data_IF_194368344155
#
_entry.id   IF_194368344155
#
_cell.length_a   1.000
_cell.length_b   1.000
_cell.length_c   1.000
_cell.angle_alpha   90.00
_cell.angle_beta   90.00
_cell.angle_gamma   90.00
#
_symmetry.space_group_name_H-M   'P 1'
#
loop_
_entity.id
_entity.type
_entity.pdbx_description
1 polymer ?
#
# COMPACT_ATOMS: atom_id res chain seq x y z
N UNK A 1 -23.43 2.51 -3.02
CA UNK A 1 -21.65 2.64 -3.00
C UNK A 1 -22.03 4.19 -2.46
N UNK A 2 -22.33 5.05 -3.13
CA UNK A 2 -22.09 6.80 -3.02
C UNK A 2 -23.36 7.12 -2.97
N UNK A 3 -24.72 7.06 -3.07
CA UNK A 3 -25.95 7.88 -2.84
C UNK A 3 -26.85 7.18 -1.50
N UNK A 4 -25.80 6.32 -1.19
CA UNK A 4 -26.83 6.13 0.28
C UNK A 4 -26.37 6.58 1.54
N UNK A 5 -27.63 6.72 2.57
CA UNK A 5 -27.00 7.24 3.92
C UNK A 5 -25.91 6.70 4.54
N UNK A 6 -26.43 5.70 4.81
CA UNK A 6 -25.22 5.16 5.16
C UNK A 6 -24.65 3.86 4.31
N UNK A 7 -23.80 4.24 3.61
CA UNK A 7 -23.46 3.49 2.45
C UNK A 7 -22.09 2.25 2.75
N UNK A 8 -22.37 1.12 1.98
CA UNK A 8 -21.11 0.32 2.43
C UNK A 8 -19.91 0.48 1.64
N UNK A 9 -18.63 0.66 2.46
CA UNK A 9 -17.65 0.92 2.02
C UNK A 9 -16.90 0.03 0.63
N UNK A 10 -17.17 -1.21 1.43
CA UNK A 10 -15.97 -2.35 0.46
C UNK A 10 -16.44 -3.04 -0.04
N UNK A 11 -16.32 -3.90 -0.99
CA UNK A 11 -17.61 -4.56 -1.97
C UNK A 11 -16.73 -6.20 -2.68
N UNK A 12 -17.18 -7.02 -2.72
CA UNK A 12 -16.69 -8.31 -2.94
C UNK A 12 -17.50 -8.57 -4.34
N UNK A 13 -16.58 -9.08 -5.50
CA UNK A 13 -16.92 -9.51 -6.37
C UNK A 13 -16.79 -11.16 -7.08
N UNK A 14 -17.31 -12.04 -6.46
CA UNK A 14 -16.72 -13.24 -6.97
C UNK A 14 -17.05 -14.42 -7.56
N UNK A 15 -16.64 -14.41 -8.91
CA UNK A 15 -17.25 -15.12 -9.97
C UNK A 15 -16.23 -15.87 -10.58
N UNK A 16 -16.48 -17.15 -11.10
CA UNK A 16 -15.46 -17.74 -11.69
C UNK A 16 -14.45 -17.36 -12.57
N UNK A 17 -13.08 -18.13 -12.95
CA UNK A 17 -12.20 -16.82 -13.66
C UNK A 17 -13.10 -17.37 -15.28
N UNK A 18 -13.17 -16.09 -15.93
CA UNK A 18 -13.20 -15.97 -17.32
C UNK A 18 -14.73 -15.06 -17.52
N UNK A 19 -15.37 -15.19 -16.22
CA UNK A 19 -16.48 -14.51 -16.34
C UNK A 19 -17.35 -13.37 -16.41
N UNK A 20 -15.82 -12.11 -16.47
CA UNK A 20 -15.90 -10.96 -17.10
C UNK A 20 -15.47 -10.16 -15.83
N UNK A 21 -15.36 -10.98 -14.42
CA UNK A 21 -14.87 -9.60 -13.45
C UNK A 21 -13.79 -8.97 -13.85
N UNK A 22 -12.92 -8.38 -14.40
CA UNK A 22 -12.32 -6.68 -15.23
C UNK A 22 -13.30 -6.22 -16.07
N UNK A 23 -13.96 -6.13 -16.61
CA UNK A 23 -15.10 -5.74 -17.26
C UNK A 23 -16.44 -5.41 -16.29
N UNK A 24 -16.49 -5.98 -15.17
CA UNK A 24 -17.38 -5.23 -13.75
C UNK A 24 -16.56 -4.29 -12.95
N UNK A 25 -15.30 -4.62 -13.06
CA UNK A 25 -14.10 -3.46 -12.54
C UNK A 25 -14.45 -2.33 -13.74
N UNK A 26 -14.15 -2.51 -14.72
CA UNK A 26 -14.15 -1.45 -15.81
C UNK A 26 -15.18 -0.36 -15.57
N UNK A 27 -16.62 -1.33 -15.48
CA UNK A 27 -17.81 -0.40 -15.60
C UNK A 27 -17.96 0.25 -14.06
N UNK A 28 -17.46 -0.57 -12.98
CA UNK A 28 -17.52 0.02 -11.95
C UNK A 28 -16.34 1.43 -12.07
N UNK A 29 -15.38 1.83 -12.30
CA UNK A 29 -14.30 2.59 -12.36
C UNK A 29 -15.21 3.44 -12.98
N UNK A 30 -15.50 3.21 -14.28
CA UNK A 30 -16.56 4.35 -15.12
C UNK A 30 -17.80 5.26 -14.41
N UNK A 31 -18.73 4.85 -13.78
CA UNK A 31 -19.30 4.77 -13.01
C UNK A 31 -18.63 5.87 -11.59
N UNK A 32 -17.64 5.25 -11.27
CA UNK A 32 -16.95 6.64 -10.26
C UNK A 32 -16.64 7.39 -10.35
N UNK A 33 -15.81 7.79 -12.08
CA UNK A 33 -15.37 8.51 -12.44
C UNK A 33 -16.40 9.57 -12.79
N UNK A 34 -17.33 9.25 -13.19
CA UNK A 34 -19.22 9.62 -14.14
C UNK A 34 -19.44 10.23 -12.60
N UNK A 35 -19.50 9.76 -11.76
CA UNK A 35 -19.93 10.13 -9.89
C UNK A 35 -19.94 11.44 -9.79
N UNK A 36 -17.79 11.24 -9.66
CA UNK A 36 -17.27 12.39 -8.98
C UNK A 36 -17.21 13.79 -9.53
N UNK A 37 -17.35 13.34 -11.35
CA UNK A 37 -17.59 14.52 -12.12
C UNK A 37 -18.96 15.34 -11.50
N UNK A 38 -20.15 14.10 -11.50
CA UNK A 38 -21.18 14.88 -11.71
C UNK A 38 -21.24 15.68 -10.16
N UNK A 39 -20.71 15.43 -9.16
CA UNK A 39 -20.98 16.38 -8.05
C UNK A 39 -19.70 16.93 -7.75
N UNK A 40 -18.93 17.51 -8.46
CA UNK A 40 -18.20 18.87 -8.64
C UNK A 40 -16.70 18.48 -8.21
N UNK A 41 -16.02 16.87 -8.46
CA UNK A 41 -14.55 16.84 -7.83
C UNK A 41 -14.30 16.99 -9.23
N UNK A 42 -12.67 17.88 -8.79
CA UNK A 42 -11.97 18.22 -9.75
C UNK A 42 -10.56 17.02 -9.71
N UNK A 43 -10.70 16.28 -9.32
CA UNK A 43 -9.47 14.83 -9.19
C UNK A 43 -9.99 13.76 -8.85
N UNK A 44 -9.57 12.54 -9.29
CA UNK A 44 -10.37 11.59 -9.32
C UNK A 44 -8.98 10.65 -9.24
N UNK A 45 -8.47 10.05 -7.63
CA UNK A 45 -7.53 9.31 -8.07
C UNK A 45 -7.56 7.66 -7.64
N UNK A 46 -7.59 6.75 -9.02
CA UNK A 46 -8.12 5.16 -8.57
C UNK A 46 -6.62 4.54 -8.45
N UNK A 47 -6.75 3.42 -7.36
CA UNK A 47 -5.78 2.69 -7.57
C UNK A 47 -6.13 0.98 -7.76
N UNK A 48 -5.39 0.39 -8.88
CA UNK A 48 -5.32 -0.98 -8.99
C UNK A 48 -4.44 -1.63 -8.42
N UNK A 49 -4.87 -2.27 -7.73
CA UNK A 49 -4.06 -3.62 -6.57
C UNK A 49 -4.01 -5.11 -7.69
N UNK A 50 -2.44 -5.48 -8.05
CA UNK A 50 -2.88 -6.39 -8.70
C UNK A 50 -1.91 -7.51 -8.15
N UNK A 51 -1.56 -8.92 -8.20
CA UNK A 51 -0.48 -9.80 -7.62
C UNK A 51 0.77 -9.58 -8.51
N UNK A 52 0.41 -9.29 -9.74
CA UNK A 52 1.56 -9.57 -10.77
C UNK A 52 1.68 -8.14 -11.51
N UNK A 53 3.08 -7.85 -11.20
CA UNK A 53 3.83 -6.41 -11.80
C UNK A 53 4.09 -6.63 -13.86
N UNK A 54 4.54 -7.83 -14.08
CA UNK A 54 4.66 -8.01 -15.43
C UNK A 54 3.11 -7.96 -16.32
N UNK A 55 2.01 -7.73 -15.96
CA UNK A 55 0.82 -8.14 -16.07
C UNK A 55 0.07 -6.67 -15.94
N UNK A 56 0.41 -6.45 -14.50
CA UNK A 56 -0.19 -4.94 -13.89
C UNK A 56 -0.58 -3.94 -15.45
N UNK A 57 0.17 -3.47 -15.97
CA UNK A 57 0.12 -2.39 -17.05
C UNK A 57 -0.94 -2.78 -18.25
N UNK A 58 -0.60 -4.12 -18.46
CA UNK A 58 -1.88 -4.76 -19.08
C UNK A 58 -3.16 -4.29 -18.62
N UNK A 59 -3.08 -5.46 -17.91
CA UNK A 59 -4.50 -5.24 -17.23
C UNK A 59 -5.36 -3.80 -16.87
N UNK A 60 -4.15 -3.13 -16.29
CA UNK A 60 -4.03 -1.49 -16.31
C UNK A 60 -5.12 -1.22 -17.46
N UNK A 61 -4.42 -1.29 -18.56
CA UNK A 61 -4.84 -0.51 -19.63
C UNK A 61 -6.55 -1.74 -20.49
N UNK A 62 -6.31 -2.37 -19.79
CA UNK A 62 -7.56 -3.25 -19.91
C UNK A 62 -9.33 -2.50 -19.34
N UNK A 63 -8.78 -2.27 -18.17
CA UNK A 63 -9.60 -1.03 -16.74
C UNK A 63 -9.80 -0.15 -17.40
N UNK A 64 -9.01 0.79 -17.81
CA UNK A 64 -9.32 1.91 -17.94
C UNK A 64 -10.08 2.29 -18.89
N UNK A 65 -10.78 3.24 -18.65
CA UNK A 65 -11.69 3.74 -19.66
C UNK A 65 -11.84 4.64 -20.95
N UNK A 66 -12.51 4.47 -21.87
CA UNK A 66 -12.07 5.18 -23.29
C UNK A 66 -11.70 6.60 -22.96
N UNK A 67 -10.25 7.63 -23.34
CA UNK A 67 -10.13 8.80 -23.08
C UNK A 67 -8.94 8.83 -22.13
N UNK A 68 -8.59 8.27 -21.13
CA UNK A 68 -7.90 8.23 -20.46
C UNK A 68 -6.87 7.50 -20.32
N UNK A 69 -5.40 7.81 -20.03
CA UNK A 69 -4.26 7.38 -19.63
C UNK A 69 -3.92 7.36 -18.62
N UNK A 70 -3.35 6.28 -18.18
CA UNK A 70 -2.99 5.40 -17.02
C UNK A 70 -1.69 6.04 -16.65
N UNK A 71 -1.39 6.09 -15.28
CA UNK A 71 -0.19 6.26 -14.73
C UNK A 71 1.13 4.95 -15.08
N UNK A 72 1.62 5.41 -15.57
CA UNK A 72 2.61 3.37 -16.06
C UNK A 72 3.69 4.08 -15.44
N UNK A 73 4.10 5.61 -15.34
CA UNK A 73 5.62 5.40 -14.78
C UNK A 73 5.37 5.48 -12.90
N UNK A 74 4.61 4.85 -12.30
CA UNK A 74 4.78 4.49 -10.80
C UNK A 74 4.25 3.37 -10.82
N UNK A 75 5.33 2.63 -10.06
CA UNK A 75 5.06 1.03 -9.51
C UNK A 75 5.14 0.99 -8.38
N UNK A 76 5.60 2.19 -7.45
CA UNK A 76 5.71 1.69 -5.80
C UNK A 76 5.16 2.81 -5.16
N UNK A 77 4.36 2.87 -3.93
CA UNK A 77 4.20 3.58 -3.37
C UNK A 77 5.35 4.78 -3.05
N UNK A 78 6.19 4.01 -2.47
CA UNK A 78 7.62 5.24 -2.36
C UNK A 78 7.92 6.43 -2.84
N UNK A 79 7.45 6.03 -4.18
CA UNK A 79 7.64 6.90 -5.29
C UNK A 79 6.68 7.68 -5.94
N UNK A 80 5.23 7.73 -5.02
CA UNK A 80 3.86 8.08 -5.38
C UNK A 80 4.51 10.02 -5.22
N UNK A 81 5.13 10.77 -4.38
CA UNK A 81 5.94 11.65 -3.95
C UNK A 81 5.98 12.54 -5.45
N UNK A 82 6.85 11.48 -6.54
CA UNK A 82 7.26 12.58 -7.65
C UNK A 82 6.28 12.21 -8.82
N UNK A 83 4.89 11.31 -8.60
CA UNK A 83 4.44 11.62 -9.35
C UNK A 83 3.35 13.06 -10.03
N UNK A 84 3.22 13.51 -11.14
CA UNK A 84 2.69 14.54 -11.86
C UNK A 84 1.15 13.65 -12.05
N UNK A 85 0.89 13.99 -10.88
CA UNK A 85 -0.97 13.65 -10.84
C UNK A 85 -1.90 14.66 -11.54
N UNK A 86 -2.56 14.88 -12.49
CA UNK A 86 -3.75 15.33 -13.11
C UNK A 86 -4.67 15.72 -11.88
N UNK A 87 -4.40 17.28 -11.73
CA UNK A 87 -5.04 17.81 -10.97
C UNK A 87 -6.62 18.91 -11.45
N UNK A 88 -6.76 18.02 -12.75
CA UNK A 88 -7.61 18.77 -13.09
C UNK A 88 -7.76 20.38 -13.12
N UNK A 89 -8.64 20.42 -14.03
CA UNK A 89 -9.20 21.73 -14.18
C UNK A 89 -11.13 22.30 -14.09
N UNK A 90 -11.33 23.50 -13.96
CA UNK A 90 -12.74 23.84 -14.23
C UNK A 90 -13.05 23.39 -15.59
N UNK A 91 -14.13 22.51 -15.39
CA UNK A 91 -14.75 21.59 -16.33
C UNK A 91 -13.97 20.25 -16.82
N UNK A 92 -13.15 20.32 -16.49
CA UNK A 92 -12.42 18.58 -17.00
C UNK A 92 -11.61 18.11 -15.32
N UNK A 93 -12.16 17.20 -15.22
CA UNK A 93 -11.38 16.85 -13.91
C UNK A 93 -9.98 15.49 -14.24
N UNK A 94 -9.12 15.82 -13.46
CA UNK A 94 -7.97 15.10 -13.86
C UNK A 94 -8.26 13.22 -13.22
N UNK A 95 -8.17 11.97 -14.27
CA UNK A 95 -8.39 11.33 -13.61
C UNK A 95 -7.08 10.19 -13.58
N UNK A 96 -6.41 9.95 -12.82
CA UNK A 96 -5.33 9.44 -12.07
C UNK A 96 -5.59 7.75 -11.79
N UNK A 97 -5.47 6.75 -12.86
CA UNK A 97 -5.27 5.48 -12.75
C UNK A 97 -3.96 4.82 -12.52
N UNK A 98 -3.78 4.58 -11.13
CA UNK A 98 -2.11 3.56 -11.11
C UNK A 98 -2.71 2.12 -10.70
N UNK A 99 -1.34 1.40 -11.10
CA UNK A 99 -1.20 0.10 -10.47
C UNK A 99 -0.36 -0.10 -9.94
N UNK A 100 -0.36 -0.97 -8.73
CA UNK A 100 0.71 -1.40 -7.79
C UNK A 100 0.27 -2.54 -7.34
N UNK A 101 1.62 -3.36 -7.01
CA UNK A 101 1.57 -4.86 -6.77
C UNK A 101 2.18 -5.19 -5.40
N UNK A 102 1.31 -5.64 -4.41
CA UNK A 102 1.89 -5.83 -3.20
C UNK A 102 3.39 -6.34 -2.79
N UNK A 103 4.07 -7.21 -3.35
CA UNK A 103 4.68 -7.60 -3.72
C UNK A 103 6.46 -6.89 -4.07
N UNK A 104 5.77 -5.82 -4.56
CA UNK A 104 6.74 -5.13 -5.10
C UNK A 104 6.86 -3.36 -4.31
N UNK A 105 5.66 -2.85 -4.31
CA UNK A 105 5.29 -1.99 -3.86
C UNK A 105 4.53 -1.61 -2.08
N UNK A 106 4.11 -2.86 -1.73
CA UNK A 106 4.19 -2.99 0.20
C UNK A 106 4.79 -3.53 0.51
N UNK A 107 5.60 -4.92 0.11
CA UNK A 107 6.11 -5.48 0.64
C UNK A 107 7.79 -4.92 0.88
N UNK A 108 8.19 -4.47 1.66
CA UNK A 108 9.56 -4.36 2.48
C UNK A 108 10.13 -5.19 3.10
N UNK A 109 10.73 -5.80 2.42
CA UNK A 109 11.57 -7.06 2.99
C UNK A 109 13.47 -6.18 3.58
N UNK A 110 14.16 -7.08 3.62
CA UNK A 110 15.60 -7.06 4.28
C UNK A 110 16.39 -5.39 3.39
N UNK A 111 15.56 -5.48 2.52
CA UNK A 111 16.45 -4.64 1.50
C UNK A 111 16.02 -3.35 1.41
N UNK A 112 17.41 -2.05 1.51
CA UNK A 112 17.21 -0.82 1.08
C UNK A 112 16.37 -0.05 -0.41
N UNK A 113 15.97 -0.96 -0.79
CA UNK A 113 14.92 -0.84 -2.45
C UNK A 113 15.99 -0.33 -3.30
N UNK A 114 15.37 0.12 -4.48
CA UNK A 114 15.89 0.48 -5.91
C UNK A 114 17.23 1.68 -5.41
N UNK A 115 17.72 2.26 -6.19
CA UNK A 115 18.90 3.05 -6.07
C UNK A 115 17.62 4.53 -6.42
N UNK A 116 16.66 4.97 -7.10
CA UNK A 116 16.15 5.90 -7.27
C UNK A 116 15.07 5.98 -5.98
N UNK A 117 14.56 5.11 -5.20
CA UNK A 117 13.86 4.98 -3.88
C UNK A 117 14.91 5.64 -2.90
N UNK A 118 16.26 5.52 -2.75
CA UNK A 118 17.30 5.71 -2.27
C UNK A 118 17.54 6.93 -2.25
N UNK A 119 18.09 7.74 -3.80
CA UNK A 119 17.64 8.78 -4.37
C UNK A 119 15.90 9.78 -3.63
N UNK A 120 15.63 9.37 -3.78
CA UNK A 120 14.36 10.27 -2.92
C UNK A 120 14.09 10.17 -1.25
N UNK A 121 14.88 9.57 -0.66
CA UNK A 121 15.06 9.17 0.87
C UNK A 121 16.06 10.39 0.87
N UNK A 122 17.39 10.35 -0.16
CA UNK A 122 18.45 11.07 -0.07
C UNK A 122 17.31 12.93 -0.41
N UNK A 123 16.80 12.83 -0.94
CA UNK A 123 16.27 14.29 -0.98
C UNK A 123 15.51 15.00 -0.18
N UNK A 124 14.19 14.05 0.14
CA UNK A 124 13.75 14.60 1.53
C UNK A 124 14.40 14.62 2.58
N UNK A 125 15.40 14.20 3.42
CA UNK A 125 16.44 14.15 4.37
C UNK A 125 16.93 15.30 4.02
N UNK A 126 17.85 15.60 3.03
CA UNK A 126 18.55 17.18 2.63
C UNK A 126 17.45 18.11 2.72
N UNK A 127 16.12 18.03 2.09
CA UNK A 127 15.42 19.35 1.93
C UNK A 127 15.21 19.58 3.99
N UNK A 128 14.83 18.73 4.55
CA UNK A 128 14.64 18.88 5.90
C UNK A 128 15.89 19.32 6.48
N UNK A 129 17.14 18.60 6.14
CA UNK A 129 17.91 18.43 7.27
C UNK A 129 18.98 19.64 7.22
N UNK A 130 18.86 19.99 5.78
CA UNK A 130 19.98 20.86 4.88
C UNK A 130 20.97 20.65 4.42
N UNK A 131 21.41 21.32 3.76
CA UNK A 131 22.29 20.60 2.76
C UNK A 131 23.80 20.54 3.56
N UNK A 132 24.67 20.78 4.66
CA UNK A 132 25.40 20.87 5.29
C UNK A 132 25.64 19.86 6.22
N UNK A 133 24.38 19.08 6.47
CA UNK A 133 23.93 17.76 7.07
C UNK A 133 25.12 16.53 6.09
N UNK A 134 24.93 16.97 4.79
CA UNK A 134 24.46 16.32 3.85
C UNK A 134 26.22 15.90 2.89
N UNK A 135 27.04 15.69 3.46
CA UNK A 135 28.56 15.72 2.89
C UNK A 135 28.62 14.83 2.55
N UNK A 136 30.01 14.80 1.84
CA UNK A 136 29.82 13.52 0.88
C UNK A 136 30.28 12.07 1.14
N UNK A 137 30.29 12.39 3.12
CA UNK A 137 30.59 10.61 3.52
C UNK A 137 28.71 10.22 3.94
N UNK A 138 27.88 11.18 4.42
CA UNK A 138 26.48 10.78 4.44
C UNK A 138 25.85 10.61 2.98
N UNK A 139 26.39 11.02 1.53
CA UNK A 139 25.70 10.56 0.46
C UNK A 139 26.04 9.05 0.52
N UNK A 140 27.15 8.05 0.74
CA UNK A 140 27.76 7.07 0.74
C UNK A 140 25.68 6.18 0.92
N UNK A 141 25.21 6.99 2.25
CA UNK A 141 24.44 5.78 2.78
C UNK A 141 23.45 5.51 1.57
N UNK A 142 23.46 6.25 1.21
CA UNK A 142 22.02 6.13 -0.59
C UNK A 142 22.72 5.82 -1.23
N UNK A 143 24.00 5.54 -1.71
CA UNK A 143 24.94 4.93 -2.95
C UNK A 143 25.35 3.50 -2.52
N UNK A 144 25.64 3.50 -1.29
CA UNK A 144 25.75 1.91 -0.82
C UNK A 144 25.64 0.57 -1.53
N UNK A 145 26.29 0.03 -2.84
CA UNK A 145 25.76 -1.22 -3.31
C UNK A 145 25.77 -0.71 -5.13
N UNK A 146 25.78 0.44 -5.44
CA UNK A 146 26.05 0.56 -6.60
C UNK A 146 27.49 1.10 -7.06
N UNK A 147 27.54 -0.54 -7.99
CA UNK A 147 29.19 -0.35 -8.70
C UNK A 147 28.69 0.61 -10.42
N UNK A 148 27.65 1.02 -10.76
CA UNK A 148 27.90 1.29 -12.21
C UNK A 148 28.40 2.73 -12.17
N UNK A 149 28.91 2.98 -12.90
CA UNK A 149 29.23 4.54 -12.78
C UNK A 149 29.16 5.17 -11.55
N UNK A 150 29.46 6.87 -12.20
CA UNK A 150 29.83 7.43 -10.71
C UNK A 150 28.46 7.88 -10.03
N UNK A 151 27.91 7.14 -9.23
CA UNK A 151 26.82 6.82 -8.34
C UNK A 151 26.75 7.92 -7.37
N UNK A 152 28.08 8.69 -7.04
CA UNK A 152 27.59 9.51 -6.50
C UNK A 152 26.86 11.08 -7.29
N UNK A 153 27.82 11.06 -8.24
CA UNK A 153 26.93 12.09 -9.44
C UNK A 153 25.48 11.73 -9.72
N UNK A 154 25.09 10.36 -10.07
CA UNK A 154 23.64 10.38 -10.52
C UNK A 154 23.14 10.27 -9.02
N UNK A 155 23.16 10.07 -7.79
CA UNK A 155 22.65 10.77 -6.78
C UNK A 155 22.31 12.15 -6.77
N UNK A 156 22.89 12.94 -6.72
CA UNK A 156 23.07 14.48 -6.88
C UNK A 156 22.22 15.04 -8.15
N UNK A 157 22.63 14.50 -9.52
CA UNK A 157 21.59 14.72 -10.61
C UNK A 157 19.98 13.98 -10.20
N UNK A 158 19.53 13.42 -9.68
CA UNK A 158 17.98 12.74 -9.15
C UNK A 158 17.95 13.77 -8.44
N UNK A 159 18.62 13.90 -7.06
CA UNK A 159 18.21 14.81 -5.81
C UNK A 159 17.65 15.89 -7.14
N UNK A 160 18.60 16.87 -7.66
CA UNK A 160 18.00 18.23 -8.43
C UNK A 160 16.55 17.85 -9.14
N UNK A 161 16.68 16.63 -9.85
CA UNK A 161 15.31 16.77 -10.80
C UNK A 161 13.91 16.29 -9.56
N UNK A 162 14.46 15.24 -8.38
CA UNK A 162 13.26 15.15 -7.53
C UNK A 162 12.84 16.76 -6.43
N UNK A 163 13.90 17.20 -5.96
CA UNK A 163 13.56 18.80 -5.23
C UNK A 163 12.51 19.50 -5.26
N UNK A 164 12.47 19.83 -6.31
CA UNK A 164 11.28 20.96 -6.65
C UNK A 164 9.68 20.27 -6.84
N UNK A 165 9.70 18.55 -6.97
CA UNK A 165 8.67 17.72 -7.03
C UNK A 165 8.48 17.10 -5.72
N UNK A 166 8.83 17.14 -4.72
CA UNK A 166 9.01 16.95 -3.35
C UNK A 166 8.06 17.99 -2.30
N UNK A 167 8.21 19.01 -2.94
CA UNK A 167 7.39 20.60 -2.35
C UNK A 167 6.25 20.08 -1.60
N UNK A 168 5.08 20.00 -2.50
CA UNK A 168 4.25 19.73 -2.14
C UNK A 168 3.95 18.55 -1.21
N UNK A 169 4.85 17.76 -0.78
CA UNK A 169 5.05 16.52 0.20
C UNK A 169 5.72 16.62 1.55
N UNK A 170 7.00 17.90 1.08
CA UNK A 170 7.99 17.90 1.99
C UNK A 170 7.49 17.92 3.83
N UNK A 171 6.11 19.02 3.98
CA UNK A 171 5.93 19.37 5.38
C UNK A 171 5.17 17.97 5.87
N UNK A 172 4.71 17.09 5.34
CA UNK A 172 3.75 15.73 5.57
C UNK A 172 4.98 14.69 5.91
N UNK A 173 6.22 14.81 5.21
CA UNK A 173 7.21 14.10 5.57
C UNK A 173 7.95 14.36 6.44
N UNK A 174 8.20 15.63 6.58
CA UNK A 174 8.58 15.55 8.31
C UNK A 174 7.54 15.38 9.58
N UNK A 175 6.07 16.14 9.46
CA UNK A 175 5.62 15.39 10.27
C UNK A 175 5.49 14.11 10.73
N UNK A 176 5.51 12.62 9.68
CA UNK A 176 5.50 11.76 9.71
C UNK A 176 6.63 11.37 10.30
N UNK A 177 8.09 11.70 10.01
CA UNK A 177 9.24 11.35 10.77
C UNK A 177 9.22 11.63 11.91
N UNK A 178 9.10 13.09 12.81
CA UNK A 178 8.69 13.30 13.75
C UNK A 178 7.86 12.38 14.52
N UNK A 179 6.66 12.01 14.12
CA UNK A 179 6.09 10.73 14.69
C UNK A 179 6.70 9.76 14.44
N UNK A 180 7.97 8.81 13.64
CA UNK A 180 8.48 8.24 13.93
C UNK A 180 9.51 8.54 14.88
N UNK A 181 10.07 9.49 14.83
CA UNK A 181 11.06 10.05 16.14
C UNK A 181 10.29 9.70 17.41
N UNK A 182 9.27 10.24 17.78
CA UNK A 182 8.45 10.11 18.66
C UNK A 182 8.35 8.62 19.61
N UNK A 183 7.83 8.01 18.59
CA UNK A 183 7.53 6.43 18.73
C UNK A 183 8.82 5.69 19.29
N UNK A 184 9.89 5.94 18.37
CA UNK A 184 11.55 5.38 18.71
C UNK A 184 12.07 5.92 20.07
N UNK A 185 11.81 6.94 20.54
CA UNK A 185 12.21 7.62 21.90
C UNK A 185 11.24 7.14 23.06
N UNK A 186 10.14 6.65 23.08
CA UNK A 186 9.34 5.84 23.55
C UNK A 186 9.74 4.43 24.15
N UNK A 187 10.21 3.98 22.68
CA UNK A 187 10.37 2.43 23.02
C UNK A 187 12.23 2.34 23.04
N UNK A 188 12.52 3.75 23.63
CA UNK A 188 14.12 3.63 23.96
C UNK A 188 15.03 3.74 23.00
N UNK A 189 15.01 3.89 21.18
CA UNK A 189 15.62 3.86 20.49
C UNK A 189 16.08 5.14 19.67
N UNK A 190 17.20 5.30 19.30
CA UNK A 190 17.86 6.63 18.91
C UNK A 190 16.57 7.54 17.56
N UNK A 191 16.62 8.67 17.93
CA UNK A 191 16.34 8.99 16.09
C UNK A 191 16.34 8.50 15.10
N UNK A 192 16.15 8.60 13.72
CA UNK A 192 16.58 8.33 12.76
C UNK A 192 17.73 9.24 12.43
N UNK A 193 17.62 10.95 13.25
CA UNK A 193 18.89 11.76 12.83
C UNK A 193 20.07 11.51 13.39
N UNK A 194 19.91 10.61 15.12
CA UNK A 194 21.15 10.39 15.41
C UNK A 194 21.73 8.66 14.85
N UNK A 195 20.55 8.16 14.26
CA UNK A 195 21.08 7.04 13.40
C UNK A 195 22.01 7.16 12.55
N UNK A 196 21.78 8.45 11.52
CA UNK A 196 21.97 8.57 10.75
C UNK A 196 23.35 8.92 10.88
N UNK A 197 23.35 10.22 11.86
CA UNK A 197 24.66 10.68 12.29
C UNK A 197 25.94 9.62 12.67
N UNK A 198 25.71 8.29 13.92
CA UNK A 198 25.92 7.67 14.04
C UNK A 198 26.78 6.88 12.34
N UNK A 199 25.76 6.41 11.81
CA UNK A 199 26.20 5.65 10.52
C UNK A 199 27.33 6.62 10.02
N UNK A 200 27.40 7.80 9.79
CA UNK A 200 27.97 9.26 9.03
C UNK A 200 29.55 9.03 9.95
N UNK A 201 29.28 9.01 11.19
CA UNK A 201 30.83 9.13 12.46
C UNK A 201 31.39 7.39 11.89
N UNK A 202 31.00 6.31 12.08
CA UNK A 202 31.08 5.08 11.91
C UNK A 202 32.19 4.91 10.30
N UNK A 203 31.33 5.96 9.55
CA UNK A 203 32.28 5.81 7.96
C UNK A 203 33.68 6.83 7.92
N UNK A 204 33.37 7.28 9.19
CA UNK A 204 35.03 7.97 8.99
C UNK A 204 36.05 7.35 8.62
N UNK A 205 37.13 8.02 7.72
CA UNK A 205 37.99 7.29 7.30
C UNK A 205 38.49 5.70 6.40
N UNK A 206 37.04 5.24 6.48
CA UNK A 206 36.43 4.15 6.48
C UNK A 206 36.50 4.04 4.42
N UNK A 207 37.05 3.00 3.71
CA UNK A 207 37.23 2.84 1.98
C UNK A 207 36.10 2.38 1.56
N UNK A 208 35.75 1.23 2.68
CA UNK A 208 34.46 0.16 2.27
C UNK A 208 33.23 0.51 3.34
N UNK A 209 32.23 0.16 2.90
CA UNK A 209 31.08 0.13 4.02
C UNK A 209 31.04 -0.85 5.31
N UNK A 210 31.39 -0.36 6.29
CA UNK A 210 31.42 -1.87 7.28
C UNK A 210 30.24 -2.35 7.71
N UNK A 211 30.55 -4.05 7.85
CA UNK A 211 29.33 -4.57 7.84
C UNK A 211 28.62 -4.56 9.39
N UNK A 212 29.20 -3.91 10.36
CA UNK A 212 28.83 -3.55 11.47
C UNK A 212 27.38 -1.96 11.38
N UNK A 213 27.75 -1.76 10.11
CA UNK A 213 26.48 -0.64 10.04
C UNK A 213 25.57 -0.81 8.58
N UNK A 214 26.04 -2.02 8.20
CA UNK A 214 25.17 -2.47 7.17
C UNK A 214 23.59 -2.39 7.58
N UNK A 215 23.34 -3.07 9.25
CA UNK A 215 22.08 -3.33 9.87
C UNK A 215 21.16 -1.39 9.61
N UNK A 216 22.50 -0.52 10.77
CA UNK A 216 21.68 0.29 11.06
C UNK A 216 21.62 1.13 9.53
N UNK A 217 22.31 1.04 8.53
CA UNK A 217 21.96 1.58 7.01
C UNK A 217 20.43 1.33 6.73
N UNK A 218 20.27 -0.30 6.76
CA UNK A 218 18.96 -0.98 6.01
C UNK A 218 17.95 -0.70 6.78
N UNK A 219 17.92 -0.10 8.28
CA UNK A 219 17.13 0.45 9.25
C UNK A 219 16.30 1.76 8.63
N UNK A 220 17.72 2.75 8.44
CA UNK A 220 17.32 3.96 8.43
C UNK A 220 17.16 4.51 7.38
N UNK A 221 17.21 3.63 6.21
CA UNK A 221 16.73 3.57 4.72
C UNK A 221 15.20 2.75 4.75
N UNK A 222 14.97 2.09 5.76
CA UNK A 222 13.72 1.39 5.92
C UNK A 222 12.80 2.09 6.57
N UNK A 223 13.12 2.92 7.32
CA UNK A 223 12.10 3.90 8.00
C UNK A 223 11.81 4.68 7.33
N UNK A 224 12.99 5.37 6.71
CA UNK A 224 12.87 6.75 5.72
C UNK A 224 11.70 6.51 4.58
N UNK A 225 11.80 4.90 3.98
CA UNK A 225 11.05 4.63 2.88
C UNK A 225 9.66 4.31 3.44
N UNK A 226 9.22 4.16 4.38
CA UNK A 226 7.90 4.10 5.09
C UNK A 226 7.12 4.76 4.77
N UNK A 227 8.03 6.29 5.71
CA UNK A 227 7.89 7.50 5.37
C UNK A 227 7.25 8.31 4.11
N UNK A 228 7.91 8.16 2.98
CA UNK A 228 7.56 7.93 2.27
C UNK A 228 6.54 7.58 1.23
N UNK A 229 6.25 6.11 1.46
CA UNK A 229 5.36 5.68 1.42
C UNK A 229 3.89 6.50 1.78
N UNK A 230 3.87 6.59 3.19
CA UNK A 230 2.63 7.18 3.53
C UNK A 230 2.03 8.82 3.47
N UNK A 231 3.37 9.10 3.10
CA UNK A 231 3.40 10.30 2.12
C UNK A 231 2.56 10.35 0.89
N UNK A 232 3.27 9.17 0.01
CA UNK A 232 2.98 8.77 -0.97
C UNK A 232 1.10 8.96 -0.88
N UNK A 233 0.77 8.39 -0.13
CA UNK A 233 -0.62 7.71 -0.15
C UNK A 233 -1.58 8.87 0.63
N UNK A 234 -0.84 9.56 1.25
CA UNK A 234 -1.48 10.93 1.30
C UNK A 234 -1.91 11.92 0.60
N UNK A 235 -0.42 12.62 -0.08
CA UNK A 235 -0.68 13.07 -1.41
C UNK A 235 -1.76 12.83 -2.41
N UNK A 236 -1.90 11.16 -2.71
CA UNK A 236 -2.67 10.90 -3.66
C UNK A 236 -4.35 10.74 -3.37
N UNK A 237 -4.55 10.88 -2.22
CA UNK A 237 -6.11 11.12 -1.55
C UNK A 237 -6.93 10.09 -2.47
N UNK A 238 -6.70 8.73 -2.25
CA UNK A 238 -7.54 7.60 -3.20
C UNK A 238 -9.43 7.80 -3.11
N UNK A 239 -9.48 7.71 -4.25
CA UNK A 239 -11.08 7.60 -3.98
C UNK A 239 -11.71 6.15 -4.18
N UNK A 240 -11.31 5.54 -4.93
CA UNK A 240 -11.24 3.87 -4.94
C UNK A 240 -10.36 3.36 -5.43
N UNK A 241 -10.31 2.19 -4.73
CA UNK A 241 -8.84 1.18 -5.00
C UNK A 241 -9.86 -0.62 -5.46
N UNK A 242 -9.34 -0.96 -6.14
CA UNK A 242 -9.68 -2.38 -6.67
C UNK A 242 -8.32 -3.26 -6.81
N UNK A 243 -8.96 -4.39 -5.79
CA UNK A 243 -8.16 -5.61 -5.61
C UNK A 243 -8.29 -6.47 -6.51
N UNK A 244 -7.60 -6.91 -7.36
CA UNK A 244 -7.55 -8.24 -8.26
C UNK A 244 -7.09 -9.48 -7.71
N UNK A 245 -7.37 -10.43 -7.76
CA UNK A 245 -7.04 -11.79 -7.10
C UNK A 245 -6.24 -11.40 -5.71
N UNK A 246 -7.30 -10.47 -4.57
CA UNK A 246 -7.31 -10.39 -3.36
C UNK A 246 -6.77 -11.47 -2.64
N UNK A 247 -7.12 -13.12 -3.03
CA UNK A 247 -6.86 -14.21 -2.19
C UNK A 247 -5.08 -14.29 -2.33
N UNK A 248 -4.75 -13.74 -3.07
CA UNK A 248 -2.79 -14.00 -2.86
C UNK A 248 -2.11 -13.03 -2.08
N UNK A 249 -3.36 -12.11 -1.23
CA UNK A 249 -2.37 -11.60 -0.19
C UNK A 249 -3.46 -10.79 0.60
N UNK A 250 -3.75 -11.77 0.99
CA UNK A 250 -4.71 -11.94 2.14
C UNK A 250 -4.67 -11.31 3.64
N UNK A 251 -3.10 -11.47 3.28
CA UNK A 251 -2.00 -10.64 4.69
C UNK A 251 -2.41 -9.44 4.55
N UNK A 252 -2.83 -8.87 3.54
CA UNK A 252 -3.25 -6.83 3.44
C UNK A 252 -4.75 -6.72 4.00
N UNK A 253 -5.33 -7.37 4.51
CA UNK A 253 -6.91 -7.18 4.71
C UNK A 253 -7.20 -7.18 6.17
N UNK A 254 -5.62 -8.09 6.70
CA UNK A 254 -6.19 -7.87 8.14
C UNK A 254 -5.14 -6.79 8.81
N UNK A 255 -5.36 -5.62 9.61
CA UNK A 255 -4.82 -4.51 10.56
C UNK A 255 -3.64 -5.61 10.89
N UNK A 256 -2.44 -5.44 10.81
CA UNK A 256 -1.21 -5.86 11.27
C UNK A 256 -0.11 -5.09 12.18
N UNK A 257 0.31 -4.67 12.99
CA UNK A 257 1.31 -3.56 12.90
C UNK A 257 2.98 -4.18 13.61
N UNK A 258 2.78 -5.81 13.19
CA UNK A 258 4.13 -5.92 12.66
C UNK A 258 4.66 -5.78 11.03
N UNK A 259 2.87 -6.04 10.27
CA UNK A 259 3.47 -5.83 9.00
C UNK A 259 3.08 -4.19 8.27
N UNK A 260 3.98 -3.96 8.24
CA UNK A 260 4.20 -2.72 7.59
C UNK A 260 3.52 -2.81 5.77
N UNK A 261 3.30 -3.51 5.34
CA UNK A 261 2.68 -3.88 4.04
C UNK A 261 0.78 -4.12 4.44
N UNK A 262 0.39 -4.77 5.49
CA UNK A 262 -0.97 -4.69 5.45
C UNK A 262 -1.23 -2.93 6.02
N UNK A 263 -0.47 -2.63 7.26
CA UNK A 263 -0.64 -1.33 7.45
C UNK A 263 -0.47 0.21 6.43
N UNK A 264 0.39 -0.20 5.32
CA UNK A 264 -0.08 0.58 3.82
C UNK A 264 -1.17 0.45 3.03
N UNK A 265 -1.46 -0.76 3.00
CA UNK A 265 -2.84 -1.22 2.68
C UNK A 265 -4.34 -0.84 3.46
N UNK A 266 -4.11 -0.65 4.62
CA UNK A 266 -4.92 0.27 5.74
C UNK A 266 -5.09 1.50 5.11
N UNK A 267 -3.75 2.04 5.21
CA UNK A 267 -3.60 3.71 4.59
C UNK A 267 -4.52 4.19 3.04
N UNK A 268 -4.84 2.82 2.77
CA UNK A 268 -5.10 2.94 1.04
C UNK A 268 -6.76 2.90 1.12
N UNK A 269 -7.08 1.89 2.05
CA UNK A 269 -8.14 1.22 2.00
C UNK A 269 -9.33 2.24 3.37
N UNK A 270 -8.97 2.62 3.73
CA UNK A 270 -9.21 3.80 5.32
C UNK A 270 -9.13 5.10 4.94
N UNK A 271 -8.50 5.41 3.84
CA UNK A 271 -8.65 6.71 3.39
C UNK A 271 -9.87 7.67 3.70
N UNK A 272 -9.47 8.63 4.29
CA UNK A 272 -10.72 9.83 4.26
C UNK A 272 -10.23 11.08 3.57
N UNK A 273 -10.65 11.54 2.20
CA UNK A 273 -10.29 12.74 2.05
C UNK A 273 -10.38 13.97 3.00
N UNK A 274 -9.73 14.58 3.44
CA UNK A 274 -9.45 15.68 4.61
C UNK A 274 -10.63 16.78 4.40
N UNK A 275 -11.02 17.41 2.85
CA UNK A 275 -11.20 18.47 2.35
C UNK A 275 -12.91 18.05 2.32
N UNK A 276 -13.06 16.89 1.37
CA UNK A 276 -14.62 16.34 1.49
C UNK A 276 -14.78 16.01 2.44
N UNK A 277 -14.21 14.88 3.19
CA UNK A 277 -15.00 14.21 4.19
C UNK A 277 -15.06 12.56 3.35
N UNK A 278 -14.96 12.25 2.28
CA UNK A 278 -15.15 10.87 1.88
C UNK A 278 -14.07 10.38 2.03
N UNK A 279 -14.63 8.70 2.11
CA UNK A 279 -13.82 7.74 2.24
C UNK A 279 -13.88 6.93 1.57
N UNK A 280 -12.80 6.74 0.92
CA UNK A 280 -12.21 6.12 -0.20
C UNK A 280 -13.11 4.29 -0.22
N UNK A 281 -13.52 3.69 -1.43
CA UNK A 281 -13.93 2.88 -1.77
C UNK A 281 -13.14 1.62 -1.98
N UNK A 282 -13.52 0.42 -1.63
CA UNK A 282 -12.86 -0.61 -2.04
C UNK A 282 -13.25 -1.82 -2.81
N UNK A 283 -12.88 -2.36 -4.24
CA UNK A 283 -13.75 -3.21 -4.84
C UNK A 283 -12.66 -4.47 -4.83
N UNK A 284 -12.96 -5.90 -4.58
CA UNK A 284 -11.90 -6.94 -4.35
C UNK A 284 -12.91 -7.95 -5.40
N UNK A 285 -12.19 -8.29 -6.25
CA UNK A 285 -12.42 -9.06 -7.62
C UNK A 285 -11.70 -10.68 -6.76
N UNK A 286 -12.53 -11.85 -7.13
CA UNK A 286 -11.42 -12.90 -7.09
C UNK A 286 -12.96 -13.87 -7.38
N UNK A 287 -12.47 -14.81 -7.96
CA UNK A 287 -12.91 -16.36 -8.32
C UNK A 287 -13.22 -17.01 -7.34
N UNK A 288 -12.28 -17.15 -6.27
CA UNK A 288 -12.34 -18.17 -5.16
C UNK A 288 -12.08 -17.11 -3.85
N UNK A 289 -12.86 -16.71 -3.16
CA UNK A 289 -12.32 -14.82 -2.27
C UNK A 289 -12.00 -15.97 -0.77
N UNK A 290 -12.34 -17.51 -0.79
CA UNK A 290 -12.05 -17.91 0.36
C UNK A 290 -11.18 -19.70 -0.50
N UNK A 291 -10.34 -20.48 0.14
CA UNK A 291 -9.53 -21.71 -0.21
C UNK A 291 -10.98 -23.24 0.62
N UNK A 292 -11.57 -23.40 -0.96
CA UNK A 292 -12.46 -24.25 -0.74
C UNK A 292 -11.94 -25.75 -0.01
N UNK A 293 -12.75 -26.41 0.72
CA UNK A 293 -12.22 -27.78 1.13
C UNK A 293 -11.41 -28.71 -0.30
N UNK A 294 -10.20 -28.73 -0.28
CA UNK A 294 -9.58 -29.74 -0.96
C UNK A 294 -8.90 -30.72 -0.17
N UNK A 295 -9.93 -31.53 -0.40
CA UNK A 295 -9.29 -33.19 -0.04
C UNK A 295 -9.36 -33.51 2.05
N UNK A 296 -9.47 -34.36 3.06
CA UNK A 296 -9.53 -34.69 3.71
C UNK A 296 -7.77 -35.11 4.78
N UNK A 297 -6.86 -34.16 3.71
CA UNK A 297 -5.78 -34.76 4.60
C UNK A 297 -5.27 -32.94 4.38
N UNK A 298 -5.75 -32.15 4.23
CA UNK A 298 -4.94 -30.62 4.49
C UNK A 298 -5.84 -30.00 5.62
N UNK A 299 -5.48 -30.56 6.79
CA UNK A 299 -6.11 -30.19 8.31
C UNK A 299 -5.17 -28.87 8.81
N UNK A 300 -4.29 -28.48 7.80
CA UNK A 300 -3.64 -27.03 8.60
C UNK A 300 -3.53 -25.84 8.04
N UNK A 301 -5.01 -25.68 7.59
CA UNK A 301 -5.37 -24.65 7.04
C UNK A 301 -6.67 -23.94 7.14
N UNK A 302 -7.01 -22.75 8.36
CA UNK A 302 -8.02 -22.33 8.81
C UNK A 302 -9.21 -21.45 7.65
N UNK A 303 -9.74 -22.80 7.42
CA UNK A 303 -10.42 -21.84 5.81
C UNK A 303 -11.53 -21.24 6.68
N UNK A 304 -11.89 -21.64 7.63
CA UNK A 304 -12.95 -20.80 8.32
C UNK A 304 -12.86 -19.15 8.86
N UNK A 305 -11.61 -19.69 9.34
CA UNK A 305 -10.88 -18.02 9.71
C UNK A 305 -10.79 -17.25 8.49
N UNK A 306 -10.29 -17.55 7.35
CA UNK A 306 -9.98 -16.58 6.07
C UNK A 306 -11.49 -16.14 5.75
N UNK A 307 -11.93 -17.17 5.56
CA UNK A 307 -14.04 -16.48 5.54
C UNK A 307 -13.94 -15.48 6.16
N UNK A 308 -14.27 -15.89 7.76
CA UNK A 308 -14.31 -14.42 8.51
C UNK A 308 -13.69 -13.56 8.60
N UNK A 309 -12.47 -13.44 8.31
CA UNK A 309 -11.56 -12.73 8.07
C UNK A 309 -11.83 -11.93 6.62
N UNK A 310 -12.40 -12.33 5.64
CA UNK A 310 -12.93 -11.45 4.73
C UNK A 310 -14.06 -10.88 4.60
N UNK A 311 -14.85 -11.52 5.58
CA UNK A 311 -16.45 -10.93 6.53
C UNK A 311 -15.71 -9.61 7.14
N UNK A 312 -14.91 -10.10 7.88
CA UNK A 312 -14.25 -8.15 8.77
C UNK A 312 -14.02 -7.48 7.69
N UNK A 313 -13.32 -7.63 6.73
CA UNK A 313 -12.76 -6.69 5.62
C UNK A 313 -13.84 -6.21 5.37
N UNK A 314 -14.74 -7.05 4.80
CA UNK A 314 -15.85 -6.05 3.95
C UNK A 314 -16.80 -5.37 4.57
N UNK A 315 -17.45 -5.95 6.25
CA UNK A 315 -18.45 -5.08 6.56
C UNK A 315 -17.70 -4.13 8.01
N UNK A 316 -16.52 -3.56 8.18
CA UNK A 316 -16.11 -2.70 8.93
C UNK A 316 -16.79 -2.77 10.52
N UNK A 317 -18.11 -3.26 10.63
CA UNK A 317 -18.05 -3.49 12.02
C UNK A 317 -18.14 -4.96 12.35
N UNK A 318 -17.54 -5.16 13.62
CA UNK A 318 -17.70 -6.68 14.58
C UNK A 318 -18.58 -7.55 14.22
N UNK A 319 -19.56 -6.54 14.52
CA UNK A 319 -21.34 -7.16 15.37
C UNK A 319 -22.15 -8.43 14.21
N UNK A 320 -21.81 -7.71 12.86
CA UNK A 320 -22.22 -8.61 11.66
C UNK A 320 -21.75 -9.91 11.46
N UNK A 321 -19.64 -10.02 11.89
CA UNK A 321 -19.25 -10.86 11.74
C UNK A 321 -19.36 -11.96 12.82
N UNK A 322 -19.63 -11.72 14.12
CA UNK A 322 -19.35 -12.45 15.27
C UNK A 322 -21.15 -13.40 14.99
N UNK A 323 -21.87 -12.61 14.80
CA UNK A 323 -23.27 -13.08 14.74
C UNK A 323 -22.80 -14.35 14.22
N UNK A 324 -22.47 -14.15 12.52
CA UNK A 324 -22.15 -14.86 11.01
C UNK A 324 -21.80 -16.40 12.01
N UNK A 325 -20.77 -16.18 12.88
CA UNK A 325 -19.65 -16.92 13.48
C UNK A 325 -20.71 -17.90 14.81
N UNK A 326 -20.77 -17.03 15.39
CA UNK A 326 -21.84 -17.95 16.32
C UNK A 326 -22.98 -18.76 15.75
N UNK A 327 -23.87 -18.65 14.13
CA UNK A 327 -24.53 -19.31 13.51
C UNK A 327 -24.03 -20.11 13.05
N UNK A 328 -22.58 -20.24 12.12
CA UNK A 328 -22.43 -21.18 11.75
C UNK A 328 -21.83 -22.37 12.77
N UNK A 329 -21.20 -22.08 13.85
CA UNK A 329 -21.27 -23.12 15.50
C UNK A 329 -22.51 -23.70 15.66
N UNK A 330 -23.59 -23.24 15.27
CA UNK A 330 -25.00 -23.72 15.88
C UNK A 330 -25.08 -24.75 14.78
N UNK A 331 -24.60 -23.94 13.28
CA UNK A 331 -25.28 -25.34 12.55
C UNK A 331 -23.68 -26.48 12.57
N UNK A 332 -22.81 -26.26 12.65
CA UNK A 332 -21.69 -27.00 12.87
C UNK A 332 -22.52 -28.20 14.14
N UNK A 333 -22.40 -27.99 15.00
CA UNK A 333 -23.13 -28.31 16.36
C UNK A 333 -24.56 -29.24 15.84
N UNK A 334 -25.68 -28.51 15.29
CA UNK A 334 -26.46 -29.38 14.93
C UNK A 334 -26.23 -30.13 13.39
N UNK A 335 -25.35 -30.36 12.97
CA UNK A 335 -24.67 -31.12 11.65
C UNK A 335 -24.23 -32.37 12.63
N UNK A 336 -23.34 -32.15 13.57
CA UNK A 336 -22.29 -33.01 13.94
C UNK A 336 -23.86 -34.02 15.05
N UNK A 337 -24.61 -33.25 15.93
CA UNK A 337 -25.55 -34.09 16.45
C UNK A 337 -26.67 -34.88 15.75
N UNK A 338 -26.25 -34.79 14.48
CA UNK A 338 -27.41 -36.01 13.27
C UNK A 338 -26.80 -37.14 13.44
N UNK A 339 -25.44 -37.25 12.91
CA UNK A 339 -24.45 -38.28 13.12
C UNK A 339 -24.71 -39.11 14.42
N UNK A 340 -24.91 -38.41 15.62
CA UNK A 340 -24.79 -39.20 16.93
C UNK A 340 -26.42 -39.80 16.96
N UNK A 341 -27.40 -39.43 16.12
CA UNK A 341 -28.50 -40.19 16.07
C UNK A 341 -28.73 -41.92 15.03
N UNK A 342 -27.90 -41.86 14.50
CA UNK A 342 -27.34 -43.17 14.01
C UNK A 342 -26.69 -43.75 14.65
N UNK A 343 -26.01 -43.78 15.92
CA UNK A 343 -25.29 -44.44 17.02
C UNK A 343 -25.95 -45.53 17.91
N UNK A 344 -27.68 -44.46 17.77
CA UNK A 344 -28.90 -44.59 18.88
C UNK A 344 -29.38 -45.68 18.03
N UNK A 345 -28.89 -46.62 17.51
CA UNK A 345 -29.35 -47.65 16.96
C UNK A 345 -30.67 -48.27 17.37
N UNK A 346 -31.22 -48.97 16.70
CA UNK A 346 -31.94 -50.38 16.64
C UNK A 346 -32.27 -50.59 18.07
#
# INVERSE_FOLDING_TARGET
MFAEGDPALRFLVADEVGLGKTHVAKGVIALVIEHLRRIGDERHDIVYVCSNAAIARQNLRKLVPKGIEPLENIERLTMLPLARLDAGNSGQPGVNLLAITPGTSLKFGRSTGTFTERCLAYTFLRSHWGADVMSPRARRIFWNGITAGDPDKRLRSLERQYRPLIRGSLDGFVKLLDKVDEDRRHHGRPSIRSLFDEIVDGLAWKRTFPDDLLELRKELIGEVRRVMALVGITALRPDFVVLDEFQRFKDLLQPDPGNFAAELAHHLFDHVDPETGRATRTLLLSATPYRMYTTADEVDGDHYADFLDTCRFLYQDPKPVDRLERRFAKLRSALMSVDTLADAGV
#
